data_IF_226973554682
#
_entry.id   IF_226973554682
#
_cell.length_a   1.000
_cell.length_b   1.000
_cell.length_c   1.000
_cell.angle_alpha   90.00
_cell.angle_beta   90.00
_cell.angle_gamma   90.00
#
_symmetry.space_group_name_H-M   'P 1'
#
loop_
_entity.id
_entity.type
_entity.pdbx_description
1 polymer ?
#
# COMPACT_ATOMS: atom_id res chain seq x y z
N UNK A 1 13.27 -24.96 -26.92
CA UNK A 1 14.19 -25.04 -26.49
C UNK A 1 14.05 -24.85 -24.89
N UNK A 2 13.36 -25.29 -24.42
CA UNK A 2 13.66 -24.63 -22.40
C UNK A 2 14.96 -24.49 -21.83
N UNK A 3 15.24 -23.89 -21.12
CA UNK A 3 16.31 -23.98 -19.84
C UNK A 3 16.58 -25.29 -19.04
N UNK A 4 16.96 -26.05 -19.20
CA UNK A 4 17.33 -27.18 -18.28
C UNK A 4 18.10 -26.66 -17.03
N UNK A 5 17.12 -26.85 -16.07
CA UNK A 5 17.95 -26.80 -14.66
C UNK A 5 17.60 -28.18 -13.96
N UNK A 6 18.83 -28.83 -13.57
CA UNK A 6 18.66 -29.96 -12.63
C UNK A 6 17.62 -31.61 -13.53
N UNK A 7 17.91 -31.25 -14.89
CA UNK A 7 17.62 -32.93 -15.61
C UNK A 7 16.01 -33.07 -15.67
N UNK A 8 15.59 -32.03 -15.20
CA UNK A 8 13.63 -31.83 -15.42
C UNK A 8 13.66 -30.90 -16.74
N UNK A 9 12.74 -31.59 -17.53
CA UNK A 9 12.79 -30.53 -18.34
C UNK A 9 11.08 -30.12 -18.24
N UNK A 10 11.25 -28.46 -17.53
CA UNK A 10 10.22 -28.06 -16.93
C UNK A 10 9.69 -27.40 -18.45
N UNK A 11 8.19 -28.00 -18.88
CA UNK A 11 7.69 -27.22 -20.39
C UNK A 11 6.95 -25.74 -19.54
N UNK A 12 6.33 -25.06 -20.10
CA UNK A 12 5.57 -24.17 -20.17
C UNK A 12 4.51 -24.28 -19.29
N UNK A 13 3.98 -25.81 -19.18
CA UNK A 13 2.67 -26.33 -19.10
C UNK A 13 2.56 -27.11 -17.63
N UNK A 14 4.28 -26.97 -16.98
CA UNK A 14 3.98 -27.83 -15.56
C UNK A 14 3.69 -27.02 -14.53
N UNK A 15 3.12 -26.95 -13.28
CA UNK A 15 2.86 -26.01 -12.58
C UNK A 15 4.02 -25.67 -11.79
N UNK A 16 5.25 -25.91 -11.73
CA UNK A 16 6.45 -25.14 -11.34
C UNK A 16 7.34 -24.39 -11.64
N UNK A 17 6.66 -24.03 -12.87
CA UNK A 17 7.02 -23.05 -14.08
C UNK A 17 6.91 -21.53 -12.95
N UNK A 18 7.89 -20.95 -12.93
CA UNK A 18 7.82 -20.07 -12.16
C UNK A 18 8.66 -19.10 -14.10
N UNK A 19 7.17 -18.16 -14.00
CA UNK A 19 7.70 -17.28 -15.57
C UNK A 19 8.79 -16.21 -15.25
N UNK A 20 9.05 -15.33 -16.43
CA UNK A 20 10.08 -13.98 -16.14
C UNK A 20 9.62 -13.22 -14.83
N UNK A 21 9.17 -13.36 -13.95
CA UNK A 21 8.61 -12.59 -13.03
C UNK A 21 9.78 -11.26 -12.88
N UNK A 22 10.78 -11.41 -12.89
CA UNK A 22 11.71 -10.17 -13.00
C UNK A 22 11.26 -8.73 -13.85
N UNK A 23 10.80 -9.41 -14.92
CA UNK A 23 10.59 -8.73 -16.67
C UNK A 23 9.71 -7.31 -15.64
N UNK A 24 9.13 -7.79 -15.15
CA UNK A 24 8.08 -6.32 -14.16
C UNK A 24 8.80 -5.55 -13.69
N UNK A 25 10.03 -5.41 -12.93
CA UNK A 25 11.53 -4.92 -12.54
C UNK A 25 11.51 -3.85 -13.58
N UNK A 26 11.70 -4.63 -14.46
CA UNK A 26 12.39 -3.63 -16.06
C UNK A 26 11.70 -2.86 -16.67
N UNK A 27 10.73 -3.35 -17.14
CA UNK A 27 9.17 -2.64 -17.58
C UNK A 27 9.12 -1.13 -16.94
N UNK A 28 8.94 -1.22 -15.09
CA UNK A 28 8.71 -0.27 -14.25
C UNK A 28 10.17 0.03 -14.05
N UNK A 29 11.71 0.19 -14.40
CA UNK A 29 12.53 0.79 -14.08
C UNK A 29 12.22 1.72 -15.46
N UNK A 30 12.03 0.97 -16.21
CA UNK A 30 11.72 1.90 -17.94
C UNK A 30 10.89 3.29 -17.69
N UNK A 31 9.68 2.79 -17.60
CA UNK A 31 8.24 3.65 -17.18
C UNK A 31 9.02 5.05 -16.46
N UNK A 32 9.54 4.63 -15.33
CA UNK A 32 9.93 5.46 -14.21
C UNK A 32 10.98 6.45 -14.78
N UNK A 33 11.94 5.98 -15.47
CA UNK A 33 13.44 6.54 -16.54
C UNK A 33 12.32 7.70 -17.39
N UNK A 34 11.42 6.99 -17.92
CA UNK A 34 10.47 7.79 -18.70
C UNK A 34 10.00 9.19 -17.90
N UNK A 35 9.64 8.67 -17.33
CA UNK A 35 8.77 9.70 -16.15
C UNK A 35 9.99 10.77 -15.30
N UNK A 36 10.89 10.53 -15.33
CA UNK A 36 11.85 11.41 -15.21
C UNK A 36 12.42 12.49 -15.91
N UNK A 37 12.05 12.17 -17.30
CA UNK A 37 12.74 12.79 -18.79
C UNK A 37 12.12 14.52 -18.18
N UNK A 38 10.79 14.70 -18.46
CA UNK A 38 10.52 15.93 -17.98
C UNK A 38 11.54 16.83 -16.91
N UNK A 39 11.38 16.48 -15.60
CA UNK A 39 12.29 16.86 -14.80
C UNK A 39 13.59 17.38 -14.98
N UNK A 40 14.52 16.99 -16.55
CA UNK A 40 15.75 17.51 -16.68
C UNK A 40 15.59 18.72 -16.79
N UNK A 41 14.04 19.20 -17.78
CA UNK A 41 14.24 20.28 -18.63
C UNK A 41 13.47 21.41 -17.29
N UNK A 42 13.73 21.18 -16.04
CA UNK A 42 13.42 22.12 -15.32
C UNK A 42 14.52 23.00 -14.88
N UNK A 43 14.15 24.49 -15.02
CA UNK A 43 15.78 25.40 -14.41
C UNK A 43 16.30 25.32 -13.20
N UNK A 44 17.33 24.56 -13.35
CA UNK A 44 18.78 24.32 -12.22
C UNK A 44 18.39 25.62 -10.80
N UNK A 45 17.78 26.68 -11.36
CA UNK A 45 17.44 27.89 -10.30
C UNK A 45 15.74 28.26 -10.15
N UNK A 46 15.34 28.31 -9.03
CA UNK A 46 13.86 29.06 -9.56
C UNK A 46 14.14 30.38 -9.43
N UNK A 47 13.49 31.18 -10.35
CA UNK A 47 14.36 33.01 -10.30
C UNK A 47 13.19 33.86 -9.15
N UNK A 48 12.29 33.30 -8.38
CA UNK A 48 11.51 33.68 -7.56
C UNK A 48 12.71 33.47 -6.29
N UNK A 49 12.94 32.42 -6.20
CA UNK A 49 13.83 31.79 -4.73
C UNK A 49 15.02 32.50 -4.57
N UNK A 50 15.58 33.15 -5.85
CA UNK A 50 17.09 34.22 -5.92
C UNK A 50 16.76 35.21 -5.84
N UNK A 51 15.58 35.76 -6.11
CA UNK A 51 15.11 37.08 -5.43
C UNK A 51 14.95 36.99 -4.12
N UNK A 52 13.65 36.04 -3.84
CA UNK A 52 13.86 36.04 -1.66
C UNK A 52 14.89 36.09 -1.41
N UNK A 53 15.64 35.28 -1.38
CA UNK A 53 17.43 34.93 -0.95
C UNK A 53 18.18 36.19 -1.10
N UNK A 54 17.88 37.00 -2.32
CA UNK A 54 18.71 38.53 -2.41
C UNK A 54 18.19 39.30 -1.68
N UNK A 55 16.64 39.42 -1.40
CA UNK A 55 15.84 40.66 -0.60
C UNK A 55 16.56 39.95 0.76
N UNK A 56 16.17 39.08 1.29
CA UNK A 56 16.45 38.70 2.72
C UNK A 56 18.10 39.23 2.98
N UNK A 57 19.07 38.95 2.03
CA UNK A 57 20.31 39.20 2.16
C UNK A 57 20.33 40.89 2.20
N UNK A 58 19.94 41.73 1.50
CA UNK A 58 19.43 43.03 1.74
C UNK A 58 19.21 43.78 2.72
N UNK A 59 18.18 43.04 3.40
CA UNK A 59 17.46 43.40 4.42
C UNK A 59 18.36 42.67 6.02
N UNK A 60 19.01 41.81 5.75
CA UNK A 60 19.84 41.53 7.05
C UNK A 60 20.91 42.22 7.06
N UNK A 61 21.19 43.12 5.50
CA UNK A 61 22.53 43.83 5.54
C UNK A 61 22.57 45.13 5.85
N UNK A 62 21.33 45.42 5.50
CA UNK A 62 21.06 46.76 6.25
C UNK A 62 20.54 46.86 8.07
N UNK A 63 20.19 45.89 8.24
CA UNK A 63 20.37 45.50 10.09
C UNK A 63 21.13 45.69 10.77
N UNK A 64 22.73 45.31 9.65
CA UNK A 64 24.15 45.29 10.31
C UNK A 64 24.88 46.25 9.83
N UNK A 65 24.23 47.61 9.44
CA UNK A 65 25.08 48.91 9.43
C UNK A 65 25.32 49.92 10.62
N UNK A 66 26.22 49.66 11.78
CA UNK A 66 25.99 50.55 12.37
C UNK A 66 25.94 52.02 11.60
N UNK A 67 25.36 53.05 12.05
CA UNK A 67 25.20 54.63 11.69
C UNK A 67 26.88 54.85 12.42
N UNK A 68 27.58 55.87 11.38
CA UNK A 68 28.51 56.47 11.49
C UNK A 68 28.13 57.73 11.83
N UNK A 69 28.38 58.80 12.49
CA UNK A 69 28.22 59.84 13.36
C UNK A 69 28.43 59.64 15.10
N UNK A 70 29.19 60.16 15.96
CA UNK A 70 30.36 61.32 16.20
C UNK A 70 30.37 61.56 17.41
N UNK A 71 31.74 62.11 17.74
CA UNK A 71 32.40 62.44 18.86
C UNK A 71 31.58 63.36 19.67
N UNK A 72 31.39 62.55 21.48
CA UNK A 72 32.85 63.36 22.46
C UNK A 72 31.97 62.69 23.64
N UNK A 73 33.10 62.98 24.56
CA UNK A 73 33.67 61.62 25.60
C UNK A 73 33.19 62.66 26.85
N UNK A 74 33.05 62.33 28.36
CA UNK A 74 32.92 61.00 28.97
C UNK A 74 32.36 60.62 30.54
N UNK A 75 31.94 60.20 31.55
CA UNK A 75 31.69 59.61 32.71
C UNK A 75 31.86 58.65 32.91
N UNK A 76 32.75 57.87 33.24
CA UNK A 76 32.47 56.51 34.99
C UNK A 76 30.97 55.90 35.19
N UNK A 77 31.41 54.82 35.38
CA UNK A 77 31.25 53.73 36.56
C UNK A 77 29.97 52.53 36.78
N UNK A 78 30.87 51.31 36.77
CA UNK A 78 30.28 49.94 36.57
C UNK A 78 30.02 49.65 38.23
N UNK A 79 29.46 48.39 38.66
CA UNK A 79 28.51 47.59 38.32
C UNK A 79 27.50 47.22 38.89
N UNK A 80 25.90 46.23 38.32
CA UNK A 80 25.19 46.09 39.24
C UNK A 80 24.22 44.67 38.70
N UNK A 81 24.31 43.48 38.90
CA UNK A 81 24.25 42.63 38.28
C UNK A 81 22.32 42.45 38.15
N UNK A 82 21.70 42.46 36.94
CA UNK A 82 20.88 41.14 37.06
C UNK A 82 20.05 41.08 35.29
N UNK A 83 19.72 40.26 34.94
CA UNK A 83 18.73 39.36 34.06
C UNK A 83 18.19 40.52 32.82
N UNK A 84 18.80 39.43 31.63
CA UNK A 84 18.34 39.86 30.15
C UNK A 84 18.16 38.34 29.47
N UNK A 85 16.77 38.58 29.32
CA UNK A 85 15.96 37.93 28.81
C UNK A 85 16.56 37.98 27.51
N UNK A 86 16.33 36.52 26.45
CA UNK A 86 17.18 36.99 25.36
C UNK A 86 16.37 36.22 24.44
N UNK A 87 15.11 36.78 23.69
CA UNK A 87 14.67 36.49 22.88
C UNK A 87 14.98 37.59 21.70
N UNK A 88 15.51 36.77 20.40
CA UNK A 88 15.85 37.46 19.11
C UNK A 88 17.05 36.69 18.86
N UNK A 89 16.95 36.14 17.40
CA UNK A 89 17.76 36.26 16.20
C UNK A 89 19.41 35.52 16.26
N UNK A 90 18.95 34.05 16.35
CA UNK A 90 20.69 33.71 16.18
C UNK A 90 20.22 33.62 14.48
N UNK A 91 21.28 33.51 13.99
CA UNK A 91 21.57 33.99 13.06
C UNK A 91 21.63 33.20 11.60
N UNK A 92 21.53 32.87 10.42
CA UNK A 92 21.34 32.43 9.10
C UNK A 92 22.91 32.94 8.61
N UNK A 93 23.87 32.12 8.86
CA UNK A 93 24.87 31.91 8.02
C UNK A 93 25.08 30.41 7.39
N UNK A 94 25.59 30.56 6.01
CA UNK A 94 25.68 29.68 5.10
C UNK A 94 26.95 28.73 5.52
N UNK A 95 27.02 28.01 6.92
CA UNK A 95 27.80 26.48 7.15
C UNK A 95 27.11 26.47 8.60
N UNK A 96 26.13 25.33 8.89
CA UNK A 96 25.48 25.10 10.08
C UNK A 96 26.33 23.54 9.94
N UNK A 97 27.22 23.28 11.11
CA UNK A 97 27.86 21.87 10.99
C UNK A 97 26.10 21.18 11.78
N UNK A 98 27.11 19.86 10.99
CA UNK A 98 25.84 19.04 11.61
C UNK A 98 25.25 18.84 12.91
N UNK A 99 26.39 19.26 13.84
CA UNK A 99 26.14 18.82 15.29
C UNK A 99 24.94 20.05 15.94
N UNK A 100 25.25 21.58 14.82
CA UNK A 100 24.37 22.59 15.35
C UNK A 100 23.10 22.32 15.15
N UNK A 101 22.51 21.25 13.82
CA UNK A 101 21.31 20.90 13.23
C UNK A 101 20.82 19.35 14.49
N UNK A 102 21.50 18.91 14.89
CA UNK A 102 21.09 17.55 15.61
C UNK A 102 20.62 18.60 17.20
N UNK A 103 21.15 19.05 17.40
CA UNK A 103 21.14 20.35 18.82
C UNK A 103 19.53 20.70 18.63
N UNK A 104 19.83 21.63 17.89
CA UNK A 104 18.25 22.20 17.39
C UNK A 104 16.90 21.25 17.19
N UNK A 105 17.36 20.27 16.22
CA UNK A 105 16.22 19.65 15.77
C UNK A 105 15.12 19.09 16.64
N UNK A 106 15.74 18.81 17.88
CA UNK A 106 14.51 17.50 18.71
C UNK A 106 13.42 18.78 19.20
N UNK A 107 13.87 19.73 19.63
CA UNK A 107 13.58 20.97 20.09
C UNK A 107 12.25 21.70 18.91
N UNK A 108 12.78 22.08 17.06
CA UNK A 108 11.97 21.94 15.92
C UNK A 108 11.07 21.11 16.11
N UNK A 109 11.36 19.42 16.30
CA UNK A 109 10.32 18.28 16.06
C UNK A 109 9.23 18.59 16.83
N UNK A 110 9.98 18.98 18.54
CA UNK A 110 9.02 18.70 19.71
C UNK A 110 8.15 20.28 19.16
N UNK A 111 8.39 21.62 18.70
CA UNK A 111 7.51 22.23 18.63
C UNK A 111 6.82 21.93 17.48
N UNK A 112 7.32 21.24 16.11
CA UNK A 112 6.07 20.84 15.07
C UNK A 112 5.06 19.89 15.51
N UNK A 113 5.42 18.87 16.28
CA UNK A 113 4.56 17.88 16.77
C UNK A 113 3.85 18.61 17.98
N UNK A 114 4.00 19.54 18.73
CA UNK A 114 2.78 20.79 19.80
C UNK A 114 1.84 20.96 18.44
N UNK A 115 2.00 20.85 17.47
CA UNK A 115 0.47 21.49 16.19
C UNK A 115 -0.23 20.86 16.40
N UNK A 116 -1.59 20.65 16.56
CA UNK A 116 -1.95 19.73 17.02
C UNK A 116 -3.01 19.54 15.52
N UNK A 117 -2.88 20.44 15.02
CA UNK A 117 -3.27 20.12 13.29
C UNK A 117 -2.30 18.91 12.52
N UNK A 118 -0.93 19.37 12.67
CA UNK A 118 -0.17 18.51 11.68
C UNK A 118 -0.11 17.37 12.81
N UNK A 119 0.02 16.92 13.88
CA UNK A 119 -0.49 15.80 14.26
C UNK A 119 -1.49 14.60 14.21
N UNK A 120 -2.66 15.32 14.27
CA UNK A 120 -3.50 15.34 13.77
C UNK A 120 -3.74 14.44 12.62
N UNK A 121 -3.24 15.25 11.19
CA UNK A 121 -3.11 15.09 9.74
C UNK A 121 -2.60 13.88 9.80
N UNK A 122 -0.73 14.02 10.13
CA UNK A 122 -0.35 13.12 10.12
C UNK A 122 -0.48 11.74 10.64
N UNK A 123 -0.82 11.94 12.06
CA UNK A 123 -2.06 10.48 12.35
C UNK A 123 -2.94 9.56 11.51
N UNK A 124 -3.73 10.89 10.69
CA UNK A 124 -4.63 9.96 9.54
C UNK A 124 -3.92 9.67 8.47
N UNK A 125 -2.78 10.33 7.93
CA UNK A 125 -1.96 9.99 6.93
C UNK A 125 -1.92 8.44 7.35
N UNK A 126 -1.04 8.48 8.77
CA UNK A 126 -0.55 6.84 8.83
C UNK A 126 -1.54 5.83 9.02
N UNK A 127 -2.50 6.06 9.77
CA UNK A 127 -3.88 4.76 9.67
C UNK A 127 -3.89 4.60 8.14
N UNK A 128 -4.06 5.66 7.39
CA UNK A 128 -4.61 5.37 6.15
C UNK A 128 -4.00 4.41 5.22
N UNK A 129 -2.45 4.90 5.16
CA UNK A 129 -1.02 3.72 5.11
C UNK A 129 -0.90 2.04 5.41
N UNK A 130 -1.39 2.09 6.56
CA UNK A 130 -1.18 1.46 7.38
C UNK A 130 -2.60 0.36 6.87
N UNK A 131 -3.93 1.30 6.67
CA UNK A 131 -5.02 0.33 6.39
C UNK A 131 -4.71 -0.29 4.76
N UNK A 132 -3.96 0.66 4.10
CA UNK A 132 -3.71 0.29 2.45
C UNK A 132 -2.56 -1.05 2.29
N UNK A 133 -1.56 -0.66 3.44
CA UNK A 133 -1.02 -2.07 3.62
C UNK A 133 -1.55 -3.59 3.98
N UNK A 134 -2.12 -3.34 4.98
CA UNK A 134 -3.20 -4.59 5.40
C UNK A 134 -3.58 -4.99 3.76
N UNK A 135 -4.80 -4.00 3.40
CA UNK A 135 -5.13 -4.43 2.14
C UNK A 135 -4.53 -4.49 0.91
N UNK A 136 -3.39 -4.42 0.57
CA UNK A 136 -2.38 -4.82 -0.47
C UNK A 136 -2.04 -5.85 -0.28
N UNK A 137 -1.65 -6.83 1.23
CA UNK A 137 -1.13 -8.11 1.65
C UNK A 137 -2.21 -9.43 1.44
N UNK A 138 -3.73 -8.62 2.42
CA UNK A 138 -4.43 -9.65 2.47
C UNK A 138 -5.60 -9.80 0.80
N UNK A 139 -5.65 -8.19 -0.03
CA UNK A 139 -6.74 -8.51 -0.19
C UNK A 139 -6.84 -9.51 -1.59
N UNK A 140 -5.46 -9.70 -2.47
CA UNK A 140 -5.49 -10.78 -3.16
C UNK A 140 -5.68 -12.29 -2.62
N UNK A 141 -5.18 -12.73 -1.82
CA UNK A 141 -5.35 -13.85 -0.86
C UNK A 141 -7.12 -14.06 -0.81
N UNK A 142 -7.75 -12.55 0.46
CA UNK A 142 -8.99 -12.92 0.27
C UNK A 142 -9.64 -13.12 -1.37
N UNK A 143 -9.94 -12.79 -2.00
CA UNK A 143 -10.19 -12.76 -3.46
C UNK A 143 -9.72 -14.36 -3.31
N UNK A 144 -8.83 -14.89 -3.99
CA UNK A 144 -8.43 -16.06 -4.20
C UNK A 144 -9.68 -17.33 -3.35
N UNK A 145 -9.50 -16.65 -2.15
CA UNK A 145 -9.79 -17.71 -0.95
C UNK A 145 -11.81 -17.85 -1.06
N UNK A 146 -12.36 -16.60 -1.22
CA UNK A 146 -13.14 -16.08 -1.04
C UNK A 146 -14.24 -16.30 -1.92
N UNK A 147 -13.71 -15.81 -3.26
CA UNK A 147 -14.07 -16.16 -4.95
C UNK A 147 -13.25 -17.06 -5.86
N UNK A 148 -12.81 -17.88 -5.42
CA UNK A 148 -12.26 -19.06 -5.59
C UNK A 148 -11.35 -18.64 -7.18
N UNK A 149 -10.71 -17.80 -7.21
CA UNK A 149 -10.22 -17.06 -8.36
C UNK A 149 -8.70 -17.52 -8.33
N UNK A 150 -8.08 -17.64 -9.57
CA UNK A 150 -6.71 -17.35 -9.38
C UNK A 150 -5.76 -16.24 -8.88
N UNK A 151 -4.85 -16.73 -8.30
CA UNK A 151 -3.61 -15.63 -7.92
C UNK A 151 -3.60 -14.53 -8.89
N UNK A 152 -3.16 -15.18 -10.09
CA UNK A 152 -3.12 -14.11 -11.05
C UNK A 152 -4.11 -13.00 -11.79
N UNK A 153 -4.93 -13.66 -11.74
CA UNK A 153 -6.75 -13.19 -12.03
C UNK A 153 -7.14 -11.90 -10.97
N UNK A 154 -6.51 -12.42 -10.00
CA UNK A 154 -6.79 -11.48 -9.14
C UNK A 154 -6.24 -10.42 -8.23
N UNK A 155 -4.43 -10.49 -8.81
CA UNK A 155 -4.04 -9.16 -9.06
C UNK A 155 -3.83 -8.76 -10.40
N UNK A 156 -4.16 -9.06 -11.35
CA UNK A 156 -4.60 -8.56 -12.66
C UNK A 156 -5.75 -7.01 -12.52
N UNK A 157 -6.92 -8.23 -11.94
CA UNK A 157 -8.11 -7.19 -11.55
C UNK A 157 -7.50 -6.11 -10.43
N UNK A 158 -6.72 -6.38 -9.86
CA UNK A 158 -6.76 -5.13 -8.43
C UNK A 158 -6.00 -4.20 -9.11
N UNK A 159 -4.53 -4.62 -10.11
CA UNK A 159 -3.82 -3.68 -11.03
C UNK A 159 -4.46 -2.82 -12.01
N UNK A 160 -5.64 -3.29 -12.69
CA UNK A 160 -6.04 -2.79 -13.68
C UNK A 160 -7.20 -2.04 -13.00
N UNK A 161 -7.65 -2.39 -11.67
CA UNK A 161 -9.37 -1.41 -11.55
C UNK A 161 -8.67 -0.30 -10.41
N UNK A 162 -7.65 -0.82 -9.36
CA UNK A 162 -7.65 0.02 -7.82
C UNK A 162 -6.56 0.26 -8.17
N UNK A 163 -5.23 0.57 -9.11
CA UNK A 163 -4.22 1.14 -9.41
C UNK A 163 -4.58 2.91 -10.03
N UNK A 164 -5.21 2.51 -11.40
CA UNK A 164 -6.09 3.38 -12.18
C UNK A 164 -7.02 4.54 -11.38
N UNK A 165 -7.43 3.96 -10.12
CA UNK A 165 -8.38 4.80 -9.53
C UNK A 165 -8.11 5.63 -8.36
N UNK A 166 -6.73 5.15 -7.48
CA UNK A 166 -5.96 5.96 -7.23
C UNK A 166 -5.19 7.09 -7.70
N UNK A 167 -4.80 6.84 -8.66
CA UNK A 167 -4.39 7.98 -9.45
C UNK A 167 -5.08 9.35 -9.96
N UNK A 168 -6.40 8.86 -10.37
CA UNK A 168 -7.31 9.37 -10.72
C UNK A 168 -8.01 10.43 -9.36
N UNK A 169 -8.28 9.79 -7.75
CA UNK A 169 -8.33 10.29 -7.01
C UNK A 169 -7.29 11.27 -6.30
N UNK A 170 -5.77 10.88 -6.47
CA UNK A 170 -4.96 11.93 -6.22
C UNK A 170 -5.10 13.29 -7.07
N UNK A 171 -5.72 13.19 -8.22
CA UNK A 171 -5.37 13.85 -9.41
C UNK A 171 -6.58 15.15 -9.24
N UNK A 172 -7.76 14.35 -9.19
CA UNK A 172 -9.20 15.10 -8.72
C UNK A 172 -9.22 15.91 -7.12
N UNK A 173 -8.74 15.35 -6.23
CA UNK A 173 -8.03 16.10 -5.01
C UNK A 173 -7.18 17.17 -4.80
N UNK A 174 -6.35 17.13 -6.22
CA UNK A 174 -5.68 18.57 -6.24
C UNK A 174 -6.11 19.40 -7.22
N UNK A 175 -6.93 19.13 -8.33
CA UNK A 175 -7.94 19.75 -8.71
C UNK A 175 -9.04 20.86 -8.18
N UNK A 176 -9.29 19.25 -7.42
CA UNK A 176 -10.32 20.01 -6.65
C UNK A 176 -9.68 21.63 -5.95
N UNK A 177 -8.98 21.26 -5.06
CA UNK A 177 -8.30 22.23 -4.29
C UNK A 177 -7.75 23.44 -5.38
N UNK A 178 -6.94 22.93 -6.02
CA UNK A 178 -6.56 24.07 -7.32
C UNK A 178 -8.28 25.16 -7.20
N UNK A 179 -8.86 24.33 -8.47
CA UNK A 179 -10.08 25.37 -8.69
C UNK A 179 -10.90 25.88 -8.03
N UNK A 180 -11.30 25.44 -6.56
CA UNK A 180 -11.93 26.01 -5.39
C UNK A 180 -11.03 26.79 -4.85
N UNK A 181 -10.13 27.06 -4.81
CA UNK A 181 -9.18 27.96 -4.40
C UNK A 181 -9.08 27.24 -2.80
N UNK A 182 -9.20 26.68 -2.01
CA UNK A 182 -9.69 25.78 -1.04
C UNK A 182 -8.50 26.78 0.01
N UNK A 183 -9.29 27.10 0.89
CA UNK A 183 -8.71 27.54 2.23
C UNK A 183 -7.92 26.35 2.94
N UNK A 184 -7.40 26.98 4.40
CA UNK A 184 -6.66 25.95 4.80
C UNK A 184 -8.61 24.89 5.83
N UNK A 185 -9.53 25.34 6.22
CA UNK A 185 -10.65 24.65 6.92
C UNK A 185 -10.96 24.23 5.60
N UNK A 186 -11.22 24.76 4.56
CA UNK A 186 -12.06 23.91 3.26
C UNK A 186 -11.08 22.81 2.91
N UNK A 187 -9.91 22.68 3.11
CA UNK A 187 -8.64 21.46 2.95
C UNK A 187 -9.18 20.46 3.93
N UNK A 188 -9.85 20.82 5.26
CA UNK A 188 -9.78 19.99 5.69
C UNK A 188 -11.40 19.78 6.15
N UNK A 189 -12.21 20.45 5.96
CA UNK A 189 -13.88 19.89 5.15
C UNK A 189 -13.96 18.70 3.80
N UNK A 190 -12.85 19.08 3.02
CA UNK A 190 -13.03 18.18 1.73
C UNK A 190 -12.22 16.74 2.53
N UNK A 191 -10.77 16.51 3.43
CA UNK A 191 -10.24 15.53 3.76
C UNK A 191 -11.41 14.56 4.88
N UNK A 192 -12.09 15.51 5.63
CA UNK A 192 -13.42 15.09 6.40
C UNK A 192 -14.51 13.91 5.61
N UNK A 193 -14.78 14.81 4.66
CA UNK A 193 -16.05 14.14 3.92
C UNK A 193 -15.50 13.24 2.92
N UNK A 194 -14.42 13.53 2.63
CA UNK A 194 -13.43 12.44 1.76
C UNK A 194 -13.79 10.86 2.51
N UNK A 195 -13.02 10.90 3.88
CA UNK A 195 -13.25 10.02 4.71
C UNK A 195 -14.47 9.29 4.53
N UNK A 196 -15.51 10.38 5.35
CA UNK A 196 -16.79 9.57 5.47
C UNK A 196 -17.03 9.08 4.42
N UNK A 197 -17.45 9.55 3.37
CA UNK A 197 -17.42 8.61 1.88
C UNK A 197 -17.28 7.49 2.12
N UNK A 198 -16.09 7.64 2.32
CA UNK A 198 -15.11 6.10 2.39
C UNK A 198 -15.33 5.22 3.24
N UNK A 199 -15.38 5.50 4.11
CA UNK A 199 -16.05 4.74 5.52
C UNK A 199 -17.61 4.33 4.65
N UNK A 200 -18.71 5.40 4.60
CA UNK A 200 -19.73 4.48 3.71
C UNK A 200 -19.63 3.65 2.64
N UNK A 201 -19.17 4.11 1.58
CA UNK A 201 -18.76 3.11 0.40
C UNK A 201 -17.92 1.81 0.48
N UNK A 202 -17.66 1.86 1.94
CA UNK A 202 -16.58 0.16 2.21
C UNK A 202 -17.91 -0.11 3.26
N UNK A 203 -18.82 0.44 3.41
CA UNK A 203 -19.82 -0.40 4.45
C UNK A 203 -20.56 -1.74 3.65
N UNK A 204 -20.33 -1.63 2.33
CA UNK A 204 -21.41 -2.68 1.95
C UNK A 204 -20.23 -3.91 1.58
N UNK A 205 -19.15 -4.04 1.62
CA UNK A 205 -18.21 -4.73 1.42
C UNK A 205 -18.23 -5.78 2.58
N UNK A 206 -18.35 -5.40 3.65
CA UNK A 206 -19.07 -6.85 4.49
C UNK A 206 -19.89 -7.54 4.59
N UNK A 207 -20.90 -7.32 3.34
CA UNK A 207 -21.89 -7.93 3.41
C UNK A 207 -22.15 -8.54 2.05
N UNK A 208 -20.89 -8.38 1.19
CA UNK A 208 -20.36 -8.86 0.01
C UNK A 208 -19.87 -9.93 0.97
N UNK A 209 -20.12 -11.10 0.98
CA UNK A 209 -19.64 -12.40 0.62
C UNK A 209 -20.33 -14.06 0.24
N UNK A 210 -19.03 -15.18 0.41
CA UNK A 210 -19.70 -16.07 -0.52
C UNK A 210 -19.82 -17.37 0.95
N UNK A 211 -20.43 -18.20 0.81
CA UNK A 211 -20.42 -19.35 1.81
C UNK A 211 -19.24 -19.82 1.84
N UNK A 212 -18.71 -20.11 2.65
CA UNK A 212 -17.59 -20.65 3.01
C UNK A 212 -17.45 -22.06 2.31
N UNK A 213 -16.35 -22.48 1.08
CA UNK A 213 -16.04 -23.72 0.63
C UNK A 213 -15.82 -24.52 1.67
N UNK A 214 -16.26 -26.07 1.62
CA UNK A 214 -16.26 -26.93 2.52
C UNK A 214 -15.10 -28.08 2.18
N UNK A 215 -14.09 -28.07 2.84
CA UNK A 215 -13.26 -29.02 2.81
C UNK A 215 -12.94 -30.48 3.65
N UNK A 216 -13.16 -31.30 3.11
CA UNK A 216 -12.63 -32.80 3.57
C UNK A 216 -12.04 -32.70 4.85
N UNK A 217 -12.27 -33.19 5.96
CA UNK A 217 -11.41 -33.55 6.92
C UNK A 217 -11.42 -31.82 7.91
N UNK A 218 -11.99 -30.70 7.71
CA UNK A 218 -11.67 -29.72 8.45
C UNK A 218 -13.16 -29.13 8.69
N UNK A 219 -14.30 -29.06 7.28
CA UNK A 219 -15.45 -28.28 7.44
C UNK A 219 -16.10 -29.67 8.15
N UNK A 220 -16.67 -29.64 9.47
CA UNK A 220 -17.93 -30.89 9.99
C UNK A 220 -19.30 -30.31 9.37
N UNK A 221 -19.83 -31.33 8.30
CA UNK A 221 -21.16 -31.16 7.70
C UNK A 221 -21.96 -32.17 8.99
N UNK A 222 -22.94 -31.45 9.85
CA UNK A 222 -23.84 -31.45 10.89
C UNK A 222 -25.04 -32.79 10.43
N UNK A 223 -25.61 -32.41 9.06
CA UNK A 223 -26.47 -33.07 8.15
C UNK A 223 -26.52 -33.09 6.89
N UNK A 224 -26.51 -34.18 6.34
CA UNK A 224 -27.44 -34.79 5.42
C UNK A 224 -26.91 -36.18 4.93
N UNK A 225 -25.89 -36.42 4.48
CA UNK A 225 -25.26 -37.45 3.90
C UNK A 225 -24.54 -38.26 5.51
N UNK A 226 -25.24 -39.30 5.68
CA UNK A 226 -24.09 -40.18 6.65
C UNK A 226 -22.50 -41.12 5.66
N UNK A 227 -22.25 -40.38 4.99
CA UNK A 227 -20.59 -40.63 4.23
C UNK A 227 -19.62 -39.90 3.97
N UNK A 228 -19.58 -38.21 4.13
CA UNK A 228 -18.86 -37.31 3.92
C UNK A 228 -18.07 -37.35 5.40
N UNK A 229 -18.17 -38.08 6.53
CA UNK A 229 -16.82 -38.12 7.28
C UNK A 229 -15.33 -38.76 6.62
N UNK A 230 -14.17 -37.57 6.88
CA UNK A 230 -13.43 -38.54 6.00
C UNK A 230 -13.07 -39.72 6.60
N UNK A 231 -13.89 -40.61 5.76
CA UNK A 231 -13.13 -42.40 6.46
C UNK A 231 -12.16 -42.62 5.99
N UNK A 232 -11.28 -42.92 6.52
CA UNK A 232 -10.47 -43.43 6.70
C UNK A 232 -9.98 -45.06 5.40
N UNK A 233 -11.08 -45.42 5.58
CA UNK A 233 -11.21 -46.87 4.50
C UNK A 233 -11.03 -46.08 2.73
N UNK A 234 -11.58 -45.35 2.68
CA UNK A 234 -11.47 -44.65 1.01
C UNK A 234 -9.95 -44.21 0.60
N UNK A 235 -9.19 -43.92 1.55
CA UNK A 235 -7.56 -43.43 1.89
C UNK A 235 -6.48 -44.51 1.97
N UNK A 236 -7.04 -45.89 2.74
CA UNK A 236 -6.23 -46.72 2.88
C UNK A 236 -5.22 -46.74 1.84
N UNK A 237 -5.42 -47.11 0.15
CA UNK A 237 -4.63 -47.25 -0.70
C UNK A 237 -3.54 -46.24 -0.94
N UNK A 238 -3.34 -45.30 0.01
CA UNK A 238 -2.51 -44.25 -0.17
C UNK A 238 -1.91 -43.59 0.86
N UNK A 239 -0.73 -43.35 1.18
CA UNK A 239 -0.54 -42.80 1.80
C UNK A 239 0.84 -41.52 1.56
N UNK A 240 -0.50 -40.79 1.98
CA UNK A 240 -0.62 -39.17 1.18
C UNK A 240 0.87 -38.16 2.33
N UNK A 241 1.46 -37.90 1.38
CA UNK A 241 2.20 -36.55 2.39
C UNK A 241 1.66 -35.39 2.86
N UNK A 242 1.67 -35.54 4.19
CA UNK A 242 0.83 -34.28 5.13
C UNK A 242 0.99 -32.71 4.34
N UNK A 243 1.97 -32.15 3.88
CA UNK A 243 2.95 -31.50 3.70
C UNK A 243 2.34 -30.86 2.14
N UNK A 244 1.83 -32.10 1.38
CA UNK A 244 0.83 -31.87 0.36
C UNK A 244 -0.12 -31.09 0.16
N UNK A 245 -0.03 -29.98 -1.08
CA UNK A 245 -1.17 -29.17 -1.03
C UNK A 245 -1.28 -29.32 -2.90
N UNK A 246 -2.65 -29.58 -3.26
CA UNK A 246 -2.92 -29.25 -5.01
C UNK A 246 -4.64 -29.64 -4.80
N UNK A 247 -5.19 -28.74 -4.72
CA UNK A 247 -6.37 -28.61 -4.58
C UNK A 247 -7.40 -29.60 -5.51
N UNK A 248 -8.27 -30.44 -5.04
CA UNK A 248 -9.10 -30.74 -6.25
C UNK A 248 -10.88 -31.09 -5.48
N UNK A 249 -11.19 -30.74 -6.96
CA UNK A 249 -12.94 -30.40 -6.43
C UNK A 249 -13.95 -31.17 -7.25
N UNK A 250 -14.52 -32.03 -6.09
CA UNK A 250 -15.69 -32.97 -6.56
C UNK A 250 -16.91 -32.33 -7.20
N UNK A 251 -17.14 -32.06 -8.44
CA UNK A 251 -17.98 -31.57 -9.22
C UNK A 251 -19.53 -31.77 -8.38
N UNK A 252 -20.05 -33.61 -8.15
CA UNK A 252 -21.12 -33.57 -7.59
C UNK A 252 -21.33 -32.71 -6.51
N UNK A 253 -20.52 -33.14 -5.44
CA UNK A 253 -21.10 -32.35 -3.80
C UNK A 253 -20.36 -31.33 -3.70
N UNK A 254 -19.53 -30.66 -4.76
CA UNK A 254 -18.91 -29.36 -4.06
C UNK A 254 -17.74 -29.55 -3.14
N UNK A 255 -17.31 -30.16 -2.85
CA UNK A 255 -16.30 -30.51 -1.70
C UNK A 255 -14.79 -30.72 -2.10
N UNK A 256 -14.15 -29.59 -1.56
CA UNK A 256 -12.57 -29.43 -1.78
C UNK A 256 -11.72 -30.34 -1.04
N UNK A 257 -10.67 -31.21 -1.86
CA UNK A 257 -9.96 -31.99 -1.19
C UNK A 257 -8.22 -31.78 -0.77
N UNK A 258 -7.77 -31.51 -0.15
CA UNK A 258 -6.25 -31.24 -0.32
C UNK A 258 -5.43 -31.55 -0.92
N UNK A 259 -5.73 -32.67 -1.28
CA UNK A 259 -4.68 -33.19 -2.73
C UNK A 259 -5.62 -34.56 -3.69
N UNK A 260 -4.91 -34.91 -4.57
CA UNK A 260 -5.80 -35.52 -5.52
C UNK A 260 -5.86 -37.00 -4.39
N UNK A 261 -4.09 -37.24 -3.57
CA UNK A 261 -4.22 -38.27 -3.15
C UNK A 261 -5.38 -38.69 -1.76
N UNK A 262 -5.66 -37.36 -0.69
CA UNK A 262 -6.47 -37.38 0.04
C UNK A 262 -7.93 -37.67 -0.66
N UNK A 263 -8.48 -37.51 -2.33
CA UNK A 263 -9.44 -37.91 -2.29
C UNK A 263 -9.31 -39.15 -3.02
N UNK A 264 -8.46 -39.91 -3.40
CA UNK A 264 -7.84 -41.16 -3.37
C UNK A 264 -7.88 -41.67 -4.63
N UNK A 265 -7.50 -40.80 -5.54
CA UNK A 265 -7.42 -40.62 -6.81
C UNK A 265 -6.22 -41.30 -7.06
N UNK A 266 -6.00 -42.20 -8.57
CA UNK A 266 -4.86 -43.10 -9.15
C UNK A 266 -4.23 -42.84 -10.45
N UNK A 267 -5.08 -41.99 -11.08
CA UNK A 267 -4.96 -41.90 -12.62
C UNK A 267 -4.93 -40.29 -12.70
N UNK A 268 -4.90 -39.91 -14.13
CA UNK A 268 -4.88 -38.46 -14.69
C UNK A 268 -4.97 -38.67 -15.73
N UNK A 269 -5.36 -37.81 -16.30
CA UNK A 269 -6.05 -37.29 -18.34
C UNK A 269 -5.49 -35.80 -18.25
N UNK A 270 -5.35 -35.44 -19.23
CA UNK A 270 -4.76 -33.94 -19.34
C UNK A 270 -6.10 -33.59 -20.65
N UNK A 271 -6.24 -32.69 -20.70
CA UNK A 271 -7.60 -32.39 -21.61
C UNK A 271 -6.86 -31.16 -22.54
N UNK A 272 -6.21 -30.79 -23.58
CA UNK A 272 -5.72 -29.69 -24.12
C UNK A 272 -6.65 -29.28 -24.52
N UNK A 273 -7.59 -28.19 -24.62
CA UNK A 273 -8.47 -27.27 -24.62
C UNK A 273 -7.34 -25.85 -25.48
N UNK A 274 -7.68 -25.33 -26.34
CA UNK A 274 -6.81 -24.62 -27.83
C UNK A 274 -6.36 -23.40 -26.95
N UNK A 275 -6.97 -23.28 -25.53
CA UNK A 275 -6.37 -21.99 -24.57
C UNK A 275 -5.84 -21.98 -24.01
N UNK A 276 -6.59 -23.48 -22.88
CA UNK A 276 -5.81 -23.88 -21.42
C UNK A 276 -5.97 -25.41 -21.14
N UNK A 277 -5.03 -25.34 -20.77
CA UNK A 277 -4.83 -27.38 -20.70
C UNK A 277 -5.18 -27.18 -19.22
N UNK A 278 -6.78 -28.27 -18.85
CA UNK A 278 -6.93 -28.93 -17.79
C UNK A 278 -6.65 -29.84 -17.25
N UNK A 279 -6.13 -30.03 -16.19
CA UNK A 279 -6.11 -31.66 -15.19
C UNK A 279 -7.09 -32.40 -14.54
N UNK A 280 -7.86 -33.54 -14.82
CA UNK A 280 -8.54 -33.94 -14.75
C UNK A 280 -8.43 -35.41 -13.70
N UNK A 281 -8.89 -35.67 -12.78
CA UNK A 281 -8.33 -36.63 -12.06
C UNK A 281 -9.00 -37.98 -12.04
N UNK A 282 -8.88 -39.19 -12.35
CA UNK A 282 -9.98 -40.29 -12.75
C UNK A 282 -9.85 -41.31 -11.37
N UNK A 283 -10.64 -42.40 -11.38
CA UNK A 283 -10.59 -43.50 -10.43
C UNK A 283 -10.18 -42.67 -9.17
N UNK A 284 -10.78 -42.02 -8.43
CA UNK A 284 -10.54 -41.47 -6.96
C UNK A 284 -12.14 -42.04 -6.40
N UNK A 285 -11.58 -43.15 -5.38
CA UNK A 285 -12.25 -44.03 -4.33
C UNK A 285 -12.97 -43.13 -3.07
N UNK A 286 -12.80 -41.92 -2.99
CA UNK A 286 -13.42 -40.69 -2.02
C UNK A 286 -14.71 -40.26 -2.45
N UNK A 287 -14.87 -40.66 -3.86
CA UNK A 287 -15.06 -39.32 -4.79
C UNK A 287 -16.36 -40.24 -5.14
N UNK A 288 -17.78 -39.79 -4.71
CA UNK A 288 -19.00 -40.90 -4.52
C UNK A 288 -19.58 -40.79 -6.43
N UNK A 289 -19.63 -39.95 -7.34
CA UNK A 289 -20.24 -39.79 -8.36
C UNK A 289 -19.45 -38.92 -9.37
N UNK A 290 -18.47 -37.98 -8.94
CA UNK A 290 -18.09 -36.74 -9.24
C UNK A 290 -17.05 -37.33 -10.05
N UNK A 291 -16.55 -38.26 -10.67
CA UNK A 291 -15.23 -38.92 -11.36
C UNK A 291 -15.76 -38.55 -12.72
N UNK A 292 -14.61 -37.86 -13.43
CA UNK A 292 -13.65 -36.72 -13.45
C UNK A 292 -13.97 -35.75 -12.85
N UNK A 293 -12.63 -35.53 -11.32
CA UNK A 293 -12.61 -34.38 -10.46
C UNK A 293 -11.70 -33.16 -11.84
N UNK A 294 -11.72 -32.01 -11.10
CA UNK A 294 -11.55 -31.18 -11.69
C UNK A 294 -10.00 -30.62 -10.58
N UNK A 295 -8.49 -30.60 -11.10
CA UNK A 295 -7.58 -29.90 -10.87
C UNK A 295 -7.68 -28.60 -10.58
N UNK A 296 -8.04 -28.37 -9.20
CA UNK A 296 -8.01 -26.84 -8.76
C UNK A 296 -8.96 -26.46 -7.86
N UNK A 297 -9.16 -25.32 -6.86
CA UNK A 297 -10.38 -25.30 -5.88
C UNK A 297 -11.72 -25.31 -6.97
N UNK A 298 -13.11 -25.35 -6.12
CA UNK A 298 -13.88 -25.36 -6.45
C UNK A 298 -14.76 -23.94 -6.72
N UNK A 299 -15.13 -24.06 -8.51
CA UNK A 299 -15.60 -22.66 -8.40
C UNK A 299 -16.80 -22.33 -7.69
N UNK A 300 -16.36 -21.43 -7.56
CA UNK A 300 -18.01 -20.10 -6.28
C UNK A 300 -19.00 -20.09 -7.48
N UNK A 301 -20.14 -20.13 -6.73
CA UNK A 301 -21.63 -19.38 -7.59
C UNK A 301 -21.39 -17.95 -7.63
N UNK A 302 -20.45 -17.39 -6.46
CA UNK A 302 -20.50 -15.53 -6.84
C UNK A 302 -19.25 -15.43 -7.20
N UNK A 303 -18.81 -15.65 -8.17
CA UNK A 303 -17.91 -15.35 -8.84
C UNK A 303 -18.49 -14.12 -9.64
N UNK A 304 -19.28 -13.98 -10.13
CA UNK A 304 -20.10 -12.55 -10.39
C UNK A 304 -19.53 -11.06 -9.59
N UNK A 305 -19.77 -11.18 -8.61
CA UNK A 305 -19.75 -10.58 -7.33
C UNK A 305 -18.33 -10.35 -7.08
N UNK A 306 -17.35 -10.79 -7.82
CA UNK A 306 -16.07 -10.29 -7.65
C UNK A 306 -15.65 -8.56 -8.34
N UNK A 307 -16.28 -8.85 -9.38
CA UNK A 307 -15.97 -7.16 -10.45
C UNK A 307 -17.32 -6.30 -9.11
N UNK A 308 -18.67 -6.11 -9.11
CA UNK A 308 -19.10 -5.41 -8.26
C UNK A 308 -17.83 -4.74 -6.62
N UNK A 309 -17.16 -5.72 -6.33
CA UNK A 309 -16.79 -6.24 -4.57
C UNK A 309 -15.24 -4.95 -5.46
N UNK A 310 -14.69 -5.47 -5.85
CA UNK A 310 -13.64 -4.62 -6.82
C UNK A 310 -13.80 -2.80 -7.09
N UNK A 311 -14.87 -3.01 -7.99
CA UNK A 311 -15.66 -1.83 -8.36
C UNK A 311 -16.01 -0.58 -6.68
N UNK A 312 -16.15 -1.61 -5.75
CA UNK A 312 -16.59 -0.74 -4.84
C UNK A 312 -15.40 -0.79 -3.60
N UNK A 313 -14.39 -1.52 -3.80
CA UNK A 313 -12.90 -1.26 -2.87
C UNK A 313 -12.62 -0.37 -3.74
N UNK A 314 -12.42 0.05 -5.51
CA UNK A 314 -11.93 1.25 -6.26
C UNK A 314 -12.04 2.18 -6.10
N UNK A 315 -12.88 2.25 -5.64
CA UNK A 315 -13.85 3.45 -5.17
C UNK A 315 -13.68 4.14 -3.99
N UNK A 316 -13.65 3.56 -2.91
CA UNK A 316 -12.88 3.83 -1.59
C UNK A 316 -11.78 4.41 -1.93
N UNK A 317 -11.08 3.78 -2.41
CA UNK A 317 -9.46 3.53 -2.49
C UNK A 317 -8.75 5.00 -3.63
N UNK A 318 -10.07 5.54 -4.58
CA UNK A 318 -10.39 6.97 -5.02
C UNK A 318 -10.43 8.06 -4.08
N UNK A 319 -11.71 7.19 -3.01
CA UNK A 319 -11.96 8.42 -2.25
C UNK A 319 -11.17 8.76 -0.96
N UNK A 320 -10.67 7.79 -0.58
CA UNK A 320 -9.25 8.04 0.46
C UNK A 320 -8.29 8.74 0.18
N UNK A 321 -7.83 8.49 -1.27
CA UNK A 321 -6.64 8.92 -2.23
C UNK A 321 -7.01 10.79 -2.58
N UNK A 322 -8.35 11.02 -2.95
CA UNK A 322 -8.60 11.93 -2.70
C UNK A 322 -8.30 13.52 -2.17
N UNK A 323 -8.16 12.46 -0.78
CA UNK A 323 -7.76 13.47 0.88
C UNK A 323 -6.59 13.34 0.48
N UNK A 324 -5.20 13.00 -0.06
CA UNK A 324 -3.81 13.25 -0.05
C UNK A 324 -3.46 14.45 0.11
N UNK A 325 -3.70 14.65 -1.05
CA UNK A 325 -3.27 16.05 -2.07
C UNK A 325 -3.85 17.42 -0.53
N UNK A 326 -4.93 17.20 -0.48
CA UNK A 326 -5.39 18.20 0.41
C UNK A 326 -4.77 18.32 1.70
N UNK A 327 -4.68 16.96 2.58
CA UNK A 327 -4.02 16.35 3.97
C UNK A 327 -2.19 17.12 3.37
N UNK A 328 -2.01 16.67 2.47
CA UNK A 328 -0.61 17.46 2.21
C UNK A 328 -0.07 19.05 2.26
N UNK A 329 -1.48 19.67 1.81
CA UNK A 329 -1.17 21.19 1.55
C UNK A 329 -1.89 21.79 2.74
N UNK A 330 -2.51 21.33 3.67
CA UNK A 330 -2.70 21.21 5.25
C UNK A 330 -1.25 21.60 6.34
N UNK A 331 -0.54 20.57 6.05
CA UNK A 331 0.84 20.34 6.80
C UNK A 331 1.68 21.94 6.04
N UNK A 332 1.81 21.91 4.45
CA UNK A 332 2.53 22.87 4.05
C UNK A 332 2.40 24.47 4.25
N UNK A 333 0.72 24.17 4.85
CA UNK A 333 0.40 26.06 5.04
C UNK A 333 0.25 26.26 6.61
N UNK A 334 0.65 25.13 7.22
CA UNK A 334 0.33 24.89 8.88
C UNK A 334 1.82 25.65 9.20
N UNK A 335 2.77 25.34 8.59
CA UNK A 335 4.45 25.15 9.19
C UNK A 335 4.52 26.61 7.98
N UNK A 336 5.69 26.89 8.99
CA UNK A 336 6.69 28.31 8.70
C UNK A 336 7.50 28.15 7.54
N UNK A 337 7.90 28.86 6.51
CA UNK A 337 8.20 28.79 5.31
C UNK A 337 10.14 28.09 5.79
N UNK A 338 10.44 28.28 6.94
CA UNK A 338 11.84 28.02 6.85
C UNK A 338 11.52 26.36 7.32
N UNK A 339 10.57 25.59 7.98
CA UNK A 339 10.56 24.27 8.28
C UNK A 339 9.68 23.03 7.73
N UNK A 340 9.32 23.57 6.17
CA UNK A 340 8.52 22.96 5.26
C UNK A 340 9.25 21.28 5.22
N UNK A 341 10.10 21.57 4.73
CA UNK A 341 11.23 20.57 4.43
C UNK A 341 10.93 19.53 5.91
N UNK A 342 11.37 20.24 6.68
CA UNK A 342 11.90 19.39 7.55
C UNK A 342 10.53 18.69 8.43
N UNK A 343 8.84 19.71 8.18
CA UNK A 343 7.73 18.81 8.40
C UNK A 343 7.60 17.53 7.28
N UNK A 344 7.64 17.60 6.15
CA UNK A 344 8.08 16.98 5.40
C UNK A 344 8.89 15.50 5.50
N UNK A 345 9.80 15.77 6.07
CA UNK A 345 11.14 14.60 5.99
C UNK A 345 10.75 13.77 7.38
N UNK A 346 9.89 14.96 8.84
CA UNK A 346 9.34 14.26 10.08
C UNK A 346 8.14 13.46 9.54
N UNK A 347 6.67 13.78 8.53
CA UNK A 347 6.04 13.08 8.01
C UNK A 347 6.15 11.60 7.50
N UNK A 348 7.45 11.59 6.91
CA UNK A 348 7.44 10.27 6.13
C UNK A 348 8.58 9.64 7.09
N UNK A 349 9.07 10.26 8.03
CA UNK A 349 9.95 9.82 8.90
C UNK A 349 8.53 8.33 9.84
N UNK A 350 7.71 9.43 10.09
CA UNK A 350 6.34 8.58 10.97
C UNK A 350 5.55 7.46 10.06
N UNK A 351 5.53 8.15 8.93
CA UNK A 351 5.00 6.77 8.07
C UNK A 351 5.67 5.61 7.85
N UNK A 352 7.09 5.87 7.98
CA UNK A 352 8.05 5.20 7.89
C UNK A 352 7.98 3.60 9.08
N UNK A 353 8.48 4.92 10.36
CA UNK A 353 8.58 3.90 11.69
C UNK A 353 7.02 3.32 12.11
N UNK A 354 6.29 3.90 11.80
CA UNK A 354 4.43 3.36 12.32
C UNK A 354 3.64 2.44 11.23
N UNK A 355 4.09 2.56 9.86
CA UNK A 355 4.09 2.14 8.61
C UNK A 355 4.65 0.46 8.34
N UNK A 356 6.05 1.04 8.60
CA UNK A 356 7.13 -0.58 7.98
C UNK A 356 6.67 -2.16 9.08
N UNK A 357 6.27 -1.72 9.83
CA UNK A 357 5.65 -2.72 10.84
C UNK A 357 4.85 -3.58 10.12
N UNK A 358 3.84 -3.13 9.26
CA UNK A 358 3.01 -4.19 9.06
C UNK A 358 3.13 -4.65 7.61
N UNK A 359 3.46 -4.21 6.59
CA UNK A 359 3.65 -4.07 5.22
C UNK A 359 5.12 -4.68 4.67
N UNK A 360 6.47 -4.27 4.79
CA UNK A 360 7.21 -4.92 4.28
C UNK A 360 7.96 -6.19 4.93
N UNK A 361 7.72 -6.65 5.59
CA UNK A 361 8.45 -8.04 6.57
C UNK A 361 7.69 -9.28 5.45
N UNK A 362 6.76 -9.20 4.65
CA UNK A 362 6.38 -10.06 3.61
C UNK A 362 7.38 -10.13 2.34
N UNK A 363 7.63 -8.87 2.00
CA UNK A 363 8.13 -9.40 0.41
C UNK A 363 9.51 -9.51 -0.11
N UNK A 364 10.16 -10.47 1.46
CA UNK A 364 11.35 -10.92 1.53
C UNK A 364 10.92 -12.57 1.53
N UNK A 365 10.39 -13.20 0.99
CA UNK A 365 10.31 -14.38 1.12
C UNK A 365 9.63 -14.96 -0.15
#
# INVERSE_FOLDING_TARGET
MGPRIGGISLTIKDPRWVGAWWLGFLIAAGAVALAAIPYFFFPKEMPKEKRELQFRRKVLAVTDSPARKGKDSPSKQSPGESTKKQDGLVQIAPNLTVIQFIKVFPRVLLQTLRHPIFLLVVLSQVCLSSMAAGMATFLPKFLERQFSITASYANLLIGCLSFPSVIVGIVVGGVLVKRLHLGPVGCGALCLLGMLLCLFFSLPLFFIGCSSHQIAGITHQTSAHPGLELSPSCMEACSCPLDGFNPVCDPSTRVEYITPCHAGCSSWVVQDALDNSQVFYTNCSCVVEGNPVLAGSCDSTCSHLVVPFLLLVSLGSALACLTHTPSFMLILRGVKKEDKTLAVGIQFMFLRILGKDLAWDHWWW
#
